data_IF_123837222894
#
_entry.id   IF_123837222894
#
_cell.length_a   1.000
_cell.length_b   1.000
_cell.length_c   1.000
_cell.angle_alpha   90.00
_cell.angle_beta   90.00
_cell.angle_gamma   90.00
#
_symmetry.space_group_name_H-M   'P 1'
#
loop_
_entity.id
_entity.type
_entity.pdbx_description
1 polymer ?
#
# COMPACT_ATOMS: atom_id res chain seq x y z
N UNK A 1 7.26 12.73 1.96
CA UNK A 1 7.54 14.02 3.45
C UNK A 1 5.85 13.34 4.46
N UNK A 2 4.58 13.31 4.14
CA UNK A 2 3.82 13.61 5.38
C UNK A 2 3.49 12.31 5.78
N UNK A 3 4.11 11.16 5.60
CA UNK A 3 3.56 9.87 6.20
C UNK A 3 5.03 9.98 7.51
N UNK A 4 5.97 10.26 6.88
CA UNK A 4 7.43 10.06 7.86
C UNK A 4 7.18 11.09 8.83
N UNK A 5 6.64 12.17 8.54
CA UNK A 5 6.83 13.24 9.24
C UNK A 5 6.14 13.38 10.59
N UNK A 6 4.85 12.51 10.25
CA UNK A 6 3.85 11.99 10.87
C UNK A 6 3.86 10.99 11.99
N UNK A 7 4.07 10.13 11.68
CA UNK A 7 5.11 8.89 12.37
C UNK A 7 6.29 9.82 13.13
N UNK A 8 6.89 10.22 12.80
CA UNK A 8 8.10 10.83 13.64
C UNK A 8 7.76 11.65 14.88
N UNK A 9 6.60 12.73 14.96
CA UNK A 9 5.97 13.29 15.44
C UNK A 9 5.40 12.57 16.51
N UNK A 10 4.03 11.29 16.48
CA UNK A 10 3.43 10.69 17.01
C UNK A 10 4.73 9.81 17.95
N UNK A 11 6.02 9.41 17.68
CA UNK A 11 6.89 8.21 17.86
C UNK A 11 7.40 9.83 19.45
N UNK A 12 7.47 10.67 19.28
CA UNK A 12 7.89 12.20 19.88
C UNK A 12 7.23 11.97 20.93
N UNK A 13 5.83 12.49 20.78
CA UNK A 13 4.64 12.71 21.53
C UNK A 13 4.11 11.90 22.51
N UNK A 14 4.17 10.50 21.90
CA UNK A 14 4.12 9.66 22.87
C UNK A 14 4.99 8.52 23.82
N UNK A 15 4.26 7.80 24.98
CA UNK A 15 5.51 7.56 25.55
C UNK A 15 5.46 5.71 25.04
N UNK A 16 6.78 5.74 25.49
CA UNK A 16 7.31 4.30 24.63
C UNK A 16 6.21 3.12 24.68
N UNK A 17 5.80 2.85 25.95
CA UNK A 17 4.88 1.54 26.09
C UNK A 17 3.67 1.51 25.34
N UNK A 18 3.36 3.14 24.32
CA UNK A 18 1.90 3.05 23.67
C UNK A 18 2.06 3.52 22.13
N UNK A 19 3.56 3.51 21.91
CA UNK A 19 3.68 3.74 20.41
C UNK A 19 3.36 2.93 19.77
N UNK A 20 3.11 1.60 19.70
CA UNK A 20 2.34 0.99 18.83
C UNK A 20 1.30 1.38 18.42
N UNK A 21 0.46 1.23 19.97
CA UNK A 21 -0.78 1.72 19.62
C UNK A 21 -1.65 2.53 19.15
N UNK A 22 -0.60 3.86 19.45
CA UNK A 22 -0.68 5.10 18.61
C UNK A 22 -0.22 4.91 17.08
N UNK A 23 0.45 3.99 16.59
CA UNK A 23 0.98 3.83 15.27
C UNK A 23 -0.07 2.87 14.49
N UNK A 24 -0.58 2.03 15.06
CA UNK A 24 -1.90 1.60 14.96
C UNK A 24 -3.14 2.19 14.81
N UNK A 25 -3.46 3.16 15.48
CA UNK A 25 -4.64 3.96 15.73
C UNK A 25 -3.97 4.89 13.73
N UNK A 26 -3.18 5.42 14.22
CA UNK A 26 -2.64 5.98 12.67
C UNK A 26 -2.92 5.55 11.02
N UNK A 27 -2.56 4.07 11.30
CA UNK A 27 -2.11 3.34 10.36
C UNK A 27 -4.22 3.52 9.79
N UNK A 28 -4.90 2.95 10.90
CA UNK A 28 -6.49 2.68 10.67
C UNK A 28 -6.95 4.22 9.99
N UNK A 29 -6.46 5.51 10.64
CA UNK A 29 -6.72 6.85 10.38
C UNK A 29 -6.46 7.02 8.44
N UNK A 30 -5.59 6.14 8.25
CA UNK A 30 -4.94 6.83 6.70
C UNK A 30 -5.47 5.61 6.21
N UNK A 31 -6.11 4.60 6.38
CA UNK A 31 -7.00 3.64 5.91
C UNK A 31 -8.26 3.60 5.49
N UNK A 32 -8.87 4.81 6.53
CA UNK A 32 -10.37 4.95 6.25
C UNK A 32 -10.26 6.19 5.30
N UNK A 33 -9.12 7.00 5.39
CA UNK A 33 -8.89 7.78 4.35
C UNK A 33 -9.17 7.79 2.55
N UNK A 34 -7.79 5.95 3.02
CA UNK A 34 -7.94 5.63 1.55
C UNK A 34 -9.61 5.07 1.00
N UNK A 35 -10.35 4.67 2.06
CA UNK A 35 -11.66 3.90 1.61
C UNK A 35 -12.69 4.87 0.91
N UNK A 36 -12.67 6.24 2.32
CA UNK A 36 -13.97 7.25 2.14
C UNK A 36 -13.51 8.16 1.34
N UNK A 37 -11.83 8.64 0.71
CA UNK A 37 -11.85 9.84 -0.50
C UNK A 37 -12.30 9.05 -1.77
N UNK A 38 -12.15 7.91 -2.18
CA UNK A 38 -12.78 7.35 -3.72
C UNK A 38 -14.06 7.45 -3.85
N UNK A 39 -14.68 6.57 -2.46
CA UNK A 39 -16.66 6.69 -2.74
C UNK A 39 -16.67 8.03 -2.08
N UNK A 40 -16.11 9.01 -1.54
CA UNK A 40 -16.79 10.49 -1.06
C UNK A 40 -16.71 11.11 -3.01
N UNK A 41 -15.37 11.03 -2.86
CA UNK A 41 -15.60 11.31 -4.56
C UNK A 41 -16.56 11.14 -5.72
N UNK A 42 -16.33 9.56 -6.28
CA UNK A 42 -17.60 8.81 -6.33
C UNK A 42 -18.91 9.38 -6.51
N UNK A 43 -19.05 9.75 -5.09
CA UNK A 43 -21.10 10.24 -5.04
C UNK A 43 -20.88 11.62 -5.71
N UNK A 44 -19.86 12.39 -5.20
CA UNK A 44 -20.37 14.27 -5.33
C UNK A 44 -19.86 13.83 -7.15
N UNK A 45 -19.03 13.53 -7.81
CA UNK A 45 -19.16 13.36 -9.34
C UNK A 45 -20.30 13.12 -9.87
N UNK A 46 -21.07 11.97 -9.29
CA UNK A 46 -22.51 11.36 -9.49
C UNK A 46 -23.48 12.59 -9.21
N UNK A 47 -23.57 13.31 -8.24
CA UNK A 47 -24.45 14.60 -7.71
C UNK A 47 -24.22 15.50 -7.95
N UNK A 48 -23.41 16.09 -8.10
CA UNK A 48 -22.48 17.45 -9.12
C UNK A 48 -21.50 17.41 -9.73
N UNK A 49 -20.92 19.05 -10.32
CA UNK A 49 -20.26 18.86 -11.20
C UNK A 49 -18.69 18.27 -10.43
N UNK A 50 -17.84 18.12 -11.52
CA UNK A 50 -16.43 17.61 -11.00
C UNK A 50 -15.71 18.84 -10.98
N UNK A 51 -16.08 20.21 -11.10
CA UNK A 51 -15.67 20.97 -9.93
C UNK A 51 -15.90 20.94 -8.40
N UNK A 52 -16.90 20.86 -8.48
CA UNK A 52 -17.43 20.98 -6.65
C UNK A 52 -16.69 19.57 -5.77
N UNK A 53 -16.48 18.47 -6.97
CA UNK A 53 -14.54 17.27 -6.12
C UNK A 53 -13.61 18.29 -5.99
N UNK A 54 -13.24 18.98 -6.54
CA UNK A 54 -11.83 20.03 -6.39
C UNK A 54 -12.01 20.55 -5.88
N UNK A 55 -13.69 21.27 -5.18
CA UNK A 55 -13.39 22.45 -4.31
C UNK A 55 -13.50 22.12 -3.08
N UNK A 56 -13.78 20.56 -3.06
CA UNK A 56 -13.98 19.98 -1.58
C UNK A 56 -12.70 19.30 -1.20
N UNK A 57 -11.92 18.78 -2.39
CA UNK A 57 -10.51 18.63 -1.67
C UNK A 57 -9.82 19.71 -1.25
N UNK A 58 -9.71 20.64 -2.31
CA UNK A 58 -8.92 21.90 -1.65
C UNK A 58 -9.78 22.53 -0.45
N UNK A 59 -10.63 22.43 -0.06
CA UNK A 59 -11.15 22.64 1.26
C UNK A 59 -10.83 21.72 2.56
N UNK A 60 -10.83 20.46 2.04
CA UNK A 60 -10.40 19.93 2.86
C UNK A 60 -9.01 19.72 3.39
N UNK A 61 -8.16 19.66 2.12
CA UNK A 61 -6.72 20.18 2.34
C UNK A 61 -5.99 21.33 3.37
N UNK A 62 -7.05 22.28 2.80
CA UNK A 62 -6.70 23.54 3.67
C UNK A 62 -7.20 23.38 5.11
N UNK A 63 -7.96 22.75 5.52
CA UNK A 63 -8.80 22.68 6.56
C UNK A 63 -7.26 21.68 7.75
N UNK A 64 -7.05 20.50 6.95
CA UNK A 64 -5.90 19.92 7.21
C UNK A 64 -4.40 20.95 7.49
N UNK A 65 -4.49 21.98 6.68
CA UNK A 65 -3.42 22.41 7.20
C UNK A 65 -3.44 23.64 8.55
N UNK A 66 -4.65 24.28 8.40
CA UNK A 66 -5.12 24.76 9.49
C UNK A 66 -4.58 24.02 10.76
N UNK A 67 -5.31 23.08 11.12
CA UNK A 67 -4.91 21.56 12.42
C UNK A 67 -3.18 21.47 12.21
N UNK A 68 -2.63 22.01 11.10
CA UNK A 68 -1.28 21.59 11.69
C UNK A 68 -0.71 23.16 12.05
N UNK A 69 -1.06 24.21 11.80
CA UNK A 69 -0.63 25.35 12.32
C UNK A 69 -0.48 25.67 13.74
N UNK A 70 -1.61 24.67 14.16
CA UNK A 70 -1.47 24.63 16.28
C UNK A 70 -0.49 23.73 16.53
N UNK A 71 0.15 22.65 15.67
CA UNK A 71 1.02 21.91 16.66
C UNK A 71 2.33 22.30 17.07
N UNK A 72 2.70 21.68 18.04
CA UNK A 72 4.04 22.26 18.29
C UNK A 72 4.79 21.56 18.11
N UNK A 73 6.42 22.33 17.94
CA UNK A 73 7.12 21.98 17.21
C UNK A 73 8.12 20.84 18.32
N UNK A 74 8.76 20.00 18.80
CA UNK A 74 8.65 18.46 19.06
C UNK A 74 10.36 18.16 18.83
N UNK A 75 10.83 18.78 18.03
CA UNK A 75 12.53 18.73 18.19
C UNK A 75 13.26 19.94 19.02
N UNK A 76 14.01 19.29 20.26
CA UNK A 76 14.60 20.06 20.64
C UNK A 76 15.59 20.84 19.85
N UNK A 77 15.75 22.70 20.42
CA UNK A 77 16.75 23.11 19.87
C UNK A 77 18.13 22.61 19.50
N UNK A 78 18.61 22.04 20.54
CA UNK A 78 19.91 21.65 20.71
C UNK A 78 20.36 20.14 19.27
N UNK A 79 18.78 19.86 18.77
CA UNK A 79 19.21 18.61 17.72
C UNK A 79 18.67 19.77 16.47
N UNK A 80 18.41 20.59 16.17
CA UNK A 80 18.23 21.21 15.30
C UNK A 80 19.15 21.82 14.38
N UNK A 81 19.49 20.86 13.38
CA UNK A 81 20.87 21.31 12.63
C UNK A 81 19.79 22.65 11.07
N UNK A 82 21.31 23.24 10.97
CA UNK A 82 20.88 23.73 10.05
C UNK A 82 20.98 24.06 8.62
N UNK A 83 19.65 23.84 8.08
CA UNK A 83 19.70 23.04 6.54
C UNK A 83 21.03 23.57 5.66
N UNK A 84 21.79 22.64 5.70
CA UNK A 84 22.51 22.87 4.51
C UNK A 84 22.71 22.22 3.10
N UNK A 85 22.95 22.91 2.51
CA UNK A 85 22.70 22.40 1.06
C UNK A 85 23.64 21.08 0.90
N UNK A 86 24.53 20.73 1.69
CA UNK A 86 25.45 19.24 1.52
C UNK A 86 24.51 18.21 2.04
N UNK A 87 23.25 18.33 2.60
CA UNK A 87 22.11 17.30 3.27
C UNK A 87 21.38 17.08 1.68
N UNK A 88 21.47 17.88 0.99
CA UNK A 88 21.04 17.56 -0.45
C UNK A 88 21.48 16.56 -1.20
N UNK A 89 23.24 16.03 -1.00
CA UNK A 89 23.60 15.17 -1.59
C UNK A 89 23.54 13.94 -1.05
N UNK A 90 23.13 13.64 -2.16
CA UNK A 90 22.65 11.84 -1.76
C UNK A 90 23.49 10.98 -2.21
N UNK A 91 24.22 10.52 -1.40
CA UNK A 91 25.01 9.27 -2.28
C UNK A 91 24.66 8.30 -2.07
N UNK A 92 24.48 7.38 -3.30
CA UNK A 92 24.20 6.69 -4.80
C UNK A 92 23.82 5.09 -3.35
N UNK A 93 25.23 4.73 -2.54
CA UNK A 93 25.45 3.95 -1.28
C UNK A 93 24.40 3.98 -0.57
N UNK A 94 24.20 4.55 -0.23
CA UNK A 94 23.13 5.48 1.22
C UNK A 94 21.61 5.79 0.77
N UNK A 95 21.00 5.36 -0.32
CA UNK A 95 19.79 5.03 -1.08
C UNK A 95 18.91 4.03 -0.77
N UNK A 96 19.78 2.56 -1.23
CA UNK A 96 19.67 1.18 -1.02
C UNK A 96 19.95 0.23 -0.21
N UNK A 97 18.77 0.14 1.02
CA UNK A 97 19.80 -1.03 1.40
C UNK A 97 19.69 -2.55 1.29
N UNK A 98 20.42 -2.96 1.13
CA UNK A 98 20.37 -4.29 0.43
C UNK A 98 20.06 -5.91 1.46
N UNK A 99 20.25 -5.33 2.36
CA UNK A 99 19.47 -6.53 3.32
C UNK A 99 18.33 -6.72 3.72
N UNK A 100 17.15 -5.65 2.92
CA UNK A 100 16.33 -5.26 2.35
C UNK A 100 15.43 -6.31 1.52
N UNK A 101 16.46 -6.22 0.33
CA UNK A 101 15.80 -7.02 -0.76
C UNK A 101 14.82 -8.19 -0.89
N UNK A 102 15.15 -8.77 -0.21
CA UNK A 102 13.76 -9.76 0.11
C UNK A 102 12.43 -9.14 -0.02
N UNK A 103 12.56 -8.50 0.57
CA UNK A 103 10.89 -7.24 1.13
C UNK A 103 10.88 -6.42 -0.35
N UNK A 104 11.68 -5.85 -1.49
CA UNK A 104 11.45 -5.01 -1.86
C UNK A 104 10.98 -5.59 -2.99
N UNK A 105 11.84 -6.81 -3.44
CA UNK A 105 11.21 -8.04 -4.55
C UNK A 105 9.65 -8.12 -4.20
N UNK A 106 9.13 -8.32 -3.11
CA UNK A 106 8.00 -8.90 -2.85
C UNK A 106 7.11 -7.66 -3.04
N UNK A 107 7.59 -6.66 -2.55
CA UNK A 107 6.20 -5.18 -2.19
C UNK A 107 6.35 -4.89 -3.50
N UNK A 108 7.38 -4.67 -4.27
CA UNK A 108 7.12 -4.41 -5.72
C UNK A 108 6.49 -4.96 -6.80
N UNK A 109 6.03 -6.31 -6.93
CA UNK A 109 5.34 -7.25 -7.43
C UNK A 109 4.11 -7.41 -7.37
N UNK A 110 3.90 -6.96 -5.54
CA UNK A 110 2.68 -7.01 -5.04
C UNK A 110 1.55 -5.94 -5.05
N UNK A 111 2.99 -4.77 -5.43
CA UNK A 111 2.37 -3.39 -5.72
C UNK A 111 2.02 -2.61 -6.79
N UNK A 112 2.58 -3.70 -8.14
CA UNK A 112 2.34 -3.80 -9.16
C UNK A 112 0.80 -3.74 -9.81
N UNK A 113 -0.07 -5.22 -8.60
CA UNK A 113 -1.68 -5.08 -8.77
C UNK A 113 -1.88 -3.79 -7.99
N UNK A 114 -1.54 -3.46 -7.28
CA UNK A 114 -2.04 -2.69 -6.57
C UNK A 114 -2.61 -1.48 -7.76
N UNK A 115 -1.29 -1.01 -8.27
CA UNK A 115 -1.70 -0.13 -8.96
C UNK A 115 -2.64 -0.01 -10.83
N UNK A 116 -2.33 -1.16 -11.23
CA UNK A 116 -3.23 -1.92 -11.79
C UNK A 116 -4.70 -1.57 -11.60
N UNK A 117 -4.90 -2.58 -10.23
CA UNK A 117 -6.47 -2.03 -9.95
C UNK A 117 -6.83 -0.44 -9.39
N UNK A 118 -5.88 0.78 -9.25
CA UNK A 118 -6.33 1.74 -8.96
C UNK A 118 -6.81 2.39 -10.60
N UNK A 119 -6.18 2.26 -11.34
CA UNK A 119 -6.20 2.78 -12.72
C UNK A 119 -7.36 2.03 -13.58
N UNK A 120 -7.44 0.83 -13.02
CA UNK A 120 -8.64 0.56 -14.39
C UNK A 120 -10.21 0.14 -13.71
N UNK A 121 -9.84 0.00 -12.34
CA UNK A 121 -11.08 -0.51 -11.76
C UNK A 121 -12.28 0.49 -11.73
N UNK A 122 -12.62 1.81 -11.99
CA UNK A 122 -12.89 3.32 -12.26
C UNK A 122 -13.49 2.48 -13.53
N UNK A 123 -13.39 2.11 -14.59
CA UNK A 123 -13.23 1.99 -16.22
C UNK A 123 -13.96 0.10 -15.98
N UNK A 124 -13.97 -0.33 -15.30
CA UNK A 124 -14.44 -1.62 -15.77
C UNK A 124 -15.89 -1.57 -14.35
N UNK A 125 -16.00 -0.91 -13.34
CA UNK A 125 -16.89 -0.29 -12.47
C UNK A 125 -17.91 0.18 -13.18
N UNK A 126 -17.30 1.13 -14.39
CA UNK A 126 -18.90 2.13 -15.25
C UNK A 126 -18.93 0.83 -16.12
N UNK A 127 -18.31 0.04 -17.07
CA UNK A 127 -18.84 -0.73 -17.77
C UNK A 127 -19.69 -2.11 -17.33
N UNK A 128 -20.03 -2.34 -15.95
CA UNK A 128 -20.85 -3.23 -15.56
C UNK A 128 -21.95 -2.30 -14.85
N UNK A 129 -22.17 -1.23 -15.00
CA UNK A 129 -23.08 -0.10 -14.84
C UNK A 129 -23.15 0.04 -13.39
N UNK A 130 -22.49 0.12 -12.86
CA UNK A 130 -21.93 0.96 -11.24
C UNK A 130 -21.67 2.67 -11.42
N UNK A 131 -22.97 3.43 -10.80
CA UNK A 131 -22.55 4.74 -10.89
C UNK A 131 -21.83 5.20 -9.78
N UNK A 132 -21.51 4.41 -8.67
CA UNK A 132 -19.91 5.24 -8.19
C UNK A 132 -18.81 4.24 -8.45
N UNK A 133 -17.80 4.77 -9.08
CA UNK A 133 -16.54 3.88 -9.46
C UNK A 133 -15.83 4.02 -8.27
N UNK A 134 -16.55 4.41 -6.76
CA UNK A 134 -15.55 4.27 -5.74
C UNK A 134 -15.63 3.28 -5.04
N UNK A 135 -17.01 2.72 -5.37
CA UNK A 135 -17.52 1.35 -4.64
C UNK A 135 -16.54 0.28 -4.36
N UNK A 136 -15.56 -0.07 -5.20
CA UNK A 136 -14.48 -1.22 -5.25
C UNK A 136 -13.44 -0.18 -4.14
N UNK A 137 -13.18 0.56 -3.89
CA UNK A 137 -12.30 1.36 -2.89
C UNK A 137 -12.50 0.70 -1.53
N UNK A 138 -14.23 1.31 -1.33
CA UNK A 138 -14.38 1.48 -0.20
C UNK A 138 -14.55 -0.25 0.32
N UNK A 139 -15.64 -1.40 -0.51
CA UNK A 139 -15.29 -2.51 0.03
C UNK A 139 -13.76 -3.41 0.49
N UNK A 140 -12.79 -2.93 -0.18
CA UNK A 140 -11.52 -3.75 -0.49
C UNK A 140 -10.93 -3.05 1.04
N UNK A 141 -11.24 -2.00 1.20
CA UNK A 141 -10.72 -1.32 2.48
C UNK A 141 -10.93 -1.39 3.68
N UNK A 142 -12.30 -1.66 3.93
CA UNK A 142 -13.37 -2.30 5.06
C UNK A 142 -12.75 -3.66 5.26
N UNK A 143 -12.04 -4.68 4.17
CA UNK A 143 -12.32 -6.14 4.20
C UNK A 143 -10.71 -6.00 4.98
N UNK A 144 -9.66 -4.92 4.02
CA UNK A 144 -8.01 -4.58 4.32
C UNK A 144 -7.89 -4.46 6.20
N UNK A 145 -9.18 -3.32 6.78
CA UNK A 145 -8.96 -3.15 7.84
C UNK A 145 -9.45 -4.15 8.73
N UNK A 146 -10.50 -4.92 8.52
CA UNK A 146 -10.99 -6.19 9.16
C UNK A 146 -9.40 -6.96 9.00
N UNK A 147 -9.17 -7.60 8.65
CA UNK A 147 -7.54 -8.33 8.27
C UNK A 147 -6.45 -8.28 9.22
N UNK A 148 -6.23 -6.90 9.29
CA UNK A 148 -4.90 -5.98 9.64
C UNK A 148 -4.95 -6.62 10.95
N UNK A 149 -5.73 -6.46 12.15
CA UNK A 149 -6.11 -7.23 13.65
C UNK A 149 -5.30 -8.58 13.70
N UNK A 150 -5.80 -9.71 12.77
CA UNK A 150 -5.77 -10.44 12.76
C UNK A 150 -3.63 -10.97 12.01
N UNK A 151 -3.85 -10.39 10.93
CA UNK A 151 -2.63 -10.53 10.07
C UNK A 151 -1.17 -10.38 10.52
N UNK A 152 -1.32 -9.40 11.99
CA UNK A 152 -0.13 -8.95 12.60
C UNK A 152 0.12 -10.06 13.68
N UNK A 153 -0.63 -10.50 14.37
CA UNK A 153 -0.96 -11.86 15.76
C UNK A 153 -0.26 -12.83 14.61
N UNK A 154 -0.87 -13.15 13.58
CA UNK A 154 -0.76 -14.25 12.62
C UNK A 154 0.44 -14.49 12.07
N UNK A 155 1.26 -13.76 11.74
CA UNK A 155 2.44 -13.46 11.54
C UNK A 155 3.76 -13.29 12.37
N UNK A 156 3.37 -13.18 13.29
CA UNK A 156 4.39 -13.00 14.41
C UNK A 156 4.17 -14.80 14.93
N UNK A 157 3.48 -15.64 14.89
CA UNK A 157 3.29 -16.46 14.92
C UNK A 157 3.91 -17.73 14.08
N UNK A 158 3.58 -17.62 13.28
CA UNK A 158 4.08 -18.44 12.12
C UNK A 158 4.98 -17.96 11.41
N UNK A 159 5.28 -16.29 11.36
CA UNK A 159 6.35 -16.29 10.73
C UNK A 159 6.00 -15.16 9.54
N UNK A 160 6.92 -13.93 9.24
CA UNK A 160 6.43 -13.15 7.78
C UNK A 160 6.61 -13.67 6.50
N UNK A 161 7.54 -14.62 6.27
CA UNK A 161 7.33 -15.42 4.60
C UNK A 161 5.91 -15.95 4.56
N UNK A 162 5.45 -17.07 5.06
CA UNK A 162 4.97 -17.53 5.11
C UNK A 162 3.10 -17.05 5.41
N UNK A 163 2.71 -16.28 6.04
CA UNK A 163 1.60 -15.43 5.98
C UNK A 163 1.48 -13.94 4.67
N UNK A 164 2.81 -13.95 4.53
CA UNK A 164 2.83 -13.38 2.52
C UNK A 164 2.87 -14.14 1.48
N UNK A 165 3.08 -15.26 1.84
CA UNK A 165 3.04 -16.72 0.83
C UNK A 165 1.17 -16.38 0.51
N UNK A 166 0.50 -16.47 2.22
CA UNK A 166 -0.82 -16.63 2.19
C UNK A 166 -1.38 -15.06 1.19
N UNK A 167 -0.80 -13.77 2.08
CA UNK A 167 -1.26 -13.06 0.84
C UNK A 167 -0.96 -12.69 -0.45
N UNK A 168 0.32 -13.15 -0.93
CA UNK A 168 0.61 -13.61 -2.62
C UNK A 168 -0.73 -14.47 -3.00
N UNK A 169 -0.79 -15.58 -2.36
CA UNK A 169 -1.98 -16.02 -3.17
C UNK A 169 -3.68 -15.20 -3.26
N UNK A 170 -4.38 -14.97 -2.22
CA UNK A 170 -4.86 -14.35 -1.72
C UNK A 170 -5.38 -13.48 -2.91
N UNK A 171 -3.95 -12.42 -3.26
CA UNK A 171 -3.98 -11.07 -4.31
C UNK A 171 -3.93 -12.00 -6.13
N UNK A 172 -3.61 -13.18 -5.91
CA UNK A 172 -3.39 -13.71 -6.94
C UNK A 172 -5.01 -13.93 -7.49
N UNK A 173 -5.34 -14.81 -6.75
CA UNK A 173 -6.79 -15.16 -6.81
C UNK A 173 -8.00 -13.90 -7.07
N UNK A 174 -7.66 -12.58 -6.02
CA UNK A 174 -8.34 -11.56 -6.59
C UNK A 174 -8.14 -10.78 -7.39
N UNK A 175 -7.28 -10.72 -8.23
CA UNK A 175 -6.86 -10.44 -9.83
C UNK A 175 -7.35 -10.98 -10.58
N UNK A 176 -7.32 -12.33 -10.38
CA UNK A 176 -7.67 -13.49 -11.47
C UNK A 176 -9.62 -13.46 -11.39
N UNK A 177 -10.46 -12.98 -10.09
CA UNK A 177 -11.77 -12.93 -10.18
C UNK A 177 -12.24 -11.74 -11.07
N UNK A 178 -11.20 -10.64 -10.83
CA UNK A 178 -11.40 -9.57 -11.27
C UNK A 178 -11.26 -9.33 -12.91
N UNK A 179 -10.57 -10.17 -13.59
CA UNK A 179 -10.54 -10.62 -14.73
C UNK A 179 -11.54 -10.84 -15.34
N UNK A 180 -12.18 -11.56 -14.79
CA UNK A 180 -13.57 -11.63 -15.61
C UNK A 180 -15.08 -11.25 -14.76
N UNK A 181 -14.67 -10.50 -14.17
CA UNK A 181 -15.85 -9.60 -13.07
C UNK A 181 -17.05 -8.71 -14.60
N UNK A 182 -18.14 -9.26 -14.53
CA UNK A 182 -19.05 -8.91 -15.01
C UNK A 182 -20.44 -8.35 -14.82
N UNK A 183 -20.15 -8.59 -13.46
CA UNK A 183 -21.34 -7.96 -12.22
C UNK A 183 -21.24 -7.63 -10.99
N UNK A 184 -21.68 -6.98 -10.23
CA UNK A 184 -21.17 -6.35 -9.15
C UNK A 184 -21.12 -7.66 -8.00
N UNK A 185 -21.41 -8.37 -7.92
CA UNK A 185 -21.26 -9.81 -6.96
C UNK A 185 -19.66 -10.56 -6.96
N UNK A 186 -19.19 -10.43 -8.13
CA UNK A 186 -17.61 -10.70 -8.54
C UNK A 186 -16.76 -9.67 -8.68
N UNK A 187 -17.14 -8.43 -8.74
CA UNK A 187 -15.97 -7.41 -8.44
C UNK A 187 -16.30 -7.24 -6.85
N UNK A 188 -17.05 -7.61 -6.00
CA UNK A 188 -17.41 -7.32 -4.65
C UNK A 188 -16.52 -8.15 -4.21
N UNK A 189 -16.84 -9.67 -4.35
CA UNK A 189 -15.61 -10.97 -4.00
C UNK A 189 -14.66 -10.76 -4.42
N UNK A 190 -14.06 -9.88 -5.28
CA UNK A 190 -12.87 -9.64 -5.70
C UNK A 190 -12.15 -8.51 -4.64
N UNK A 191 -12.83 -7.44 -4.60
CA UNK A 191 -12.37 -6.31 -3.38
C UNK A 191 -12.29 -6.53 -2.36
N UNK A 192 -13.07 -8.24 -1.70
CA UNK A 192 -13.10 -8.37 -0.50
C UNK A 192 -11.56 -9.36 -0.03
N UNK A 193 -10.96 -10.10 -1.64
CA UNK A 193 -10.45 -10.76 -1.40
C UNK A 193 -8.92 -9.71 -1.80
N UNK A 194 -8.83 -9.12 -2.24
CA UNK A 194 -7.86 -7.98 -2.71
C UNK A 194 -8.01 -7.31 -1.15
N UNK A 195 -8.39 -6.76 -0.35
CA UNK A 195 -8.61 -5.94 0.32
C UNK A 195 -8.02 -6.95 1.74
N UNK A 196 -8.34 -8.22 2.04
CA UNK A 196 -7.51 -8.86 2.75
C UNK A 196 -5.89 -9.11 2.32
N UNK A 197 -6.00 -9.48 0.90
CA UNK A 197 -4.54 -9.35 0.79
C UNK A 197 -3.70 -8.49 0.61
N UNK A 198 -3.82 -7.32 0.81
CA UNK A 198 -3.73 -5.82 1.24
C UNK A 198 -3.12 -5.10 2.54
N UNK A 199 -4.39 -6.11 3.15
CA UNK A 199 -4.58 -6.04 4.96
C UNK A 199 -3.39 -6.83 5.26
N UNK A 200 -2.82 -8.20 4.88
CA UNK A 200 -1.74 -8.55 5.21
C UNK A 200 -0.40 -8.22 5.15
N UNK A 201 -0.30 -8.22 3.55
CA UNK A 201 0.88 -7.76 2.76
C UNK A 201 1.55 -6.35 3.35
N UNK A 202 1.15 -5.20 2.87
CA UNK A 202 1.46 -3.82 3.67
C UNK A 202 2.17 -4.23 4.52
N UNK A 203 1.30 -4.41 5.62
CA UNK A 203 1.85 -4.43 7.32
C UNK A 203 3.21 -5.26 7.85
N UNK A 204 2.84 -6.36 7.15
CA UNK A 204 3.43 -7.67 7.14
C UNK A 204 4.70 -7.53 6.59
N UNK A 205 5.21 -6.51 5.38
CA UNK A 205 6.11 -6.38 4.78
C UNK A 205 6.92 -5.05 5.55
N UNK A 206 6.42 -4.29 6.23
CA UNK A 206 6.98 -3.30 6.77
C UNK A 206 7.89 -4.23 8.07
N UNK A 207 7.12 -4.72 8.59
CA UNK A 207 7.83 -5.54 9.78
C UNK A 207 8.84 -6.67 9.34
N UNK A 208 8.60 -6.94 8.47
CA UNK A 208 9.83 -7.86 7.99
C UNK A 208 10.99 -7.10 7.29
N UNK A 209 10.80 -5.78 7.04
CA UNK A 209 11.78 -4.89 6.34
C UNK A 209 12.71 -4.24 7.99
N UNK A 210 11.95 -4.29 8.58
CA UNK A 210 12.41 -3.90 10.30
C UNK A 210 13.22 -5.31 10.98
N UNK A 211 12.63 -6.20 10.75
CA UNK A 211 13.49 -7.98 10.99
C UNK A 211 14.43 -8.10 10.06
N UNK A 212 14.71 -7.60 9.36
CA UNK A 212 15.88 -7.93 8.33
C UNK A 212 16.91 -6.61 8.28
N UNK A 213 16.74 -5.25 8.88
CA UNK A 213 17.54 -4.61 8.65
C UNK A 213 18.29 -4.36 10.18
N UNK A 214 19.30 -4.00 10.33
CA UNK A 214 20.30 -3.38 11.73
C UNK A 214 19.28 -2.10 12.25
N UNK A 215 19.79 -2.14 13.08
CA UNK A 215 19.31 -1.01 13.82
C UNK A 215 19.19 0.86 13.44
N UNK A 216 20.31 1.00 13.52
CA UNK A 216 20.96 2.13 12.72
C UNK A 216 20.56 2.38 11.79
N UNK A 217 20.20 1.30 10.52
CA UNK A 217 19.52 1.86 9.25
C UNK A 217 18.22 1.32 9.16
N UNK A 218 17.37 1.65 10.05
CA UNK A 218 15.89 1.13 9.84
C UNK A 218 15.41 2.03 8.89
N UNK A 219 15.98 3.43 8.98
CA UNK A 219 15.02 4.49 8.36
C UNK A 219 15.86 4.11 6.89
N UNK A 220 16.91 3.84 6.25
CA UNK A 220 17.24 3.67 5.29
C UNK A 220 16.62 2.37 4.14
N UNK A 221 16.65 1.29 5.32
CA UNK A 221 15.53 0.39 5.25
C UNK A 221 14.17 0.38 4.37
N UNK A 222 13.49 0.76 5.49
CA UNK A 222 12.02 1.39 5.08
C UNK A 222 12.07 2.59 3.86
N UNK A 223 12.91 3.28 3.84
CA UNK A 223 13.15 4.22 2.54
C UNK A 223 12.93 3.20 1.22
N UNK A 224 14.15 2.26 1.27
CA UNK A 224 14.16 1.45 0.00
C UNK A 224 13.07 0.24 0.20
N UNK A 225 12.06 -0.17 1.19
CA UNK A 225 10.70 -0.60 0.39
C UNK A 225 9.84 0.31 -0.11
N UNK A 226 9.89 1.63 0.61
CA UNK A 226 9.05 2.25 0.41
C UNK A 226 8.96 3.18 -1.30
N UNK A 227 10.58 3.23 -1.75
CA UNK A 227 10.73 2.95 -3.17
C UNK A 227 10.13 2.37 -3.94
N UNK A 228 10.27 0.87 -3.68
CA UNK A 228 10.19 0.02 -4.36
C UNK A 228 8.80 -0.14 -4.59
N UNK A 229 7.63 0.11 -3.55
CA UNK A 229 6.40 0.20 -3.62
C UNK A 229 6.00 1.14 -4.20
N UNK A 230 6.29 2.74 -4.61
CA UNK A 230 6.36 3.13 -5.52
C UNK A 230 6.03 3.27 -6.40
N UNK A 231 7.30 2.42 -7.22
CA UNK A 231 8.13 2.14 -8.32
C UNK A 231 6.75 1.38 -8.38
N UNK A 232 6.44 0.10 -7.91
CA UNK A 232 5.84 -1.35 -8.07
C UNK A 232 4.09 -0.39 -8.95
N UNK A 233 3.47 0.40 -8.14
CA UNK A 233 2.32 1.19 -7.99
C UNK A 233 2.82 1.72 -9.67
N UNK A 234 3.62 2.79 -10.10
CA UNK A 234 4.19 3.33 -11.08
C UNK A 234 3.76 2.75 -12.54
N UNK A 235 4.80 1.51 -12.31
CA UNK A 235 4.85 0.61 -13.43
C UNK A 235 3.25 -0.19 -13.33
N UNK A 236 2.84 -0.48 -12.43
CA UNK A 236 1.47 -1.26 -12.51
C UNK A 236 0.16 -0.31 -12.89
N UNK A 237 0.37 0.69 -12.36
CA UNK A 237 -0.17 1.90 -13.53
C UNK A 237 -0.11 2.30 -15.32
N UNK A 238 1.29 2.01 -15.62
CA UNK A 238 1.57 2.40 -16.45
C UNK A 238 1.84 1.25 -17.70
N UNK A 239 2.68 0.15 -17.47
CA UNK A 239 2.64 -0.94 -18.11
C UNK A 239 1.13 -1.52 -18.62
N UNK A 240 0.17 -1.78 -17.98
CA UNK A 240 -1.17 -2.38 -17.80
C UNK A 240 -1.94 -1.43 -18.85
N UNK A 241 -2.02 -0.50 -19.10
CA UNK A 241 -2.66 0.62 -20.00
C UNK A 241 -2.28 0.51 -21.78
N UNK A 242 -0.94 0.27 -21.66
CA UNK A 242 -0.25 -0.34 -22.91
C UNK A 242 -1.39 -1.89 -23.60
N UNK A 243 -1.89 -2.38 -22.98
CA UNK A 243 -2.35 -3.80 -23.21
C UNK A 243 -4.24 -2.96 -23.17
N UNK A 244 -4.06 -2.34 -22.40
CA UNK A 244 -6.10 -1.86 -22.25
C UNK A 244 -6.36 -0.89 -23.42
N UNK A 245 -5.74 -0.15 -23.89
CA UNK A 245 -5.63 0.56 -24.80
C UNK A 245 -7.36 1.39 -24.81
N UNK A 246 -7.46 2.01 -23.85
CA UNK A 246 -9.33 2.11 -23.30
C UNK A 246 -10.16 1.43 -23.96
N UNK A 247 -9.69 0.44 -24.25
CA UNK A 247 -10.71 -0.80 -24.64
C UNK A 247 -11.73 -2.04 -24.11
N UNK A 248 -12.75 -1.88 -23.21
CA UNK A 248 -13.00 -2.68 -22.42
C UNK A 248 -13.25 -3.97 -22.54
N UNK A 249 -12.97 -4.57 -24.01
CA UNK A 249 -12.62 -6.12 -24.10
C UNK A 249 -11.54 -6.84 -23.64
N UNK A 250 -10.25 -5.27 -22.97
CA UNK A 250 -9.19 -5.60 -23.00
C UNK A 250 -8.85 -6.07 -21.83
N UNK A 251 -9.56 -5.43 -20.86
CA UNK A 251 -9.51 -5.71 -19.25
C UNK A 251 -9.22 -7.13 -19.07
N UNK A 252 -10.02 -7.66 -19.60
CA UNK A 252 -9.54 -9.55 -18.92
C UNK A 252 -7.87 -9.70 -18.95
N UNK A 253 -7.31 -9.66 -20.14
CA UNK A 253 -6.18 -9.62 -20.50
C UNK A 253 -5.38 -9.01 -19.68
N UNK A 254 -5.52 -7.34 -19.79
CA UNK A 254 -5.06 -6.68 -18.70
C UNK A 254 -5.07 -6.94 -17.45
N UNK A 255 -5.33 -7.73 -16.43
CA UNK A 255 -6.02 -7.89 -15.25
C UNK A 255 -4.68 -9.50 -15.25
N UNK A 256 -4.96 -10.29 -16.16
CA UNK A 256 -4.05 -11.38 -16.51
C UNK A 256 -2.66 -11.67 -16.14
N UNK A 257 -2.23 -10.30 -17.32
CA UNK A 257 -1.29 -9.61 -17.12
C UNK A 257 -0.61 -9.30 -16.04
N UNK A 258 -1.53 -8.43 -15.04
CA UNK A 258 -1.21 -7.87 -13.46
C UNK A 258 -0.92 -8.84 -12.83
N UNK A 259 -1.97 -10.30 -12.80
CA UNK A 259 -1.73 -11.52 -12.00
C UNK A 259 -0.13 -12.18 -12.55
N UNK A 260 -0.19 -12.57 -13.45
CA UNK A 260 1.20 -12.73 -13.70
C UNK A 260 2.47 -12.57 -13.34
N UNK A 261 2.58 -11.26 -13.09
CA UNK A 261 3.85 -10.53 -12.54
C UNK A 261 3.85 -10.50 -11.23
N UNK A 262 2.19 -10.39 -10.67
CA UNK A 262 2.48 -10.70 -9.22
C UNK A 262 2.73 -12.40 -8.96
N UNK A 263 2.26 -13.24 -9.81
CA UNK A 263 3.21 -14.79 -9.44
C UNK A 263 4.33 -14.50 -9.47
N UNK A 264 5.52 -13.62 -9.89
CA UNK A 264 7.06 -13.53 -9.80
C UNK A 264 6.94 -13.26 -8.18
N UNK A 265 6.15 -12.13 -7.57
CA UNK A 265 6.12 -12.19 -6.26
C UNK A 265 6.49 -13.76 -4.99
N UNK A 266 5.39 -14.62 -6.08
CA UNK A 266 5.14 -15.79 -4.64
C UNK A 266 5.97 -16.58 -5.41
N UNK A 267 6.23 -16.92 -6.76
CA UNK A 267 7.56 -17.74 -6.80
C UNK A 267 8.77 -17.70 -6.07
N UNK A 268 9.02 -16.06 -5.90
CA UNK A 268 10.43 -15.92 -5.31
C UNK A 268 10.31 -16.51 -3.57
N UNK A 269 8.82 -16.21 -2.96
CA UNK A 269 9.16 -16.27 -1.86
C UNK A 269 8.69 -17.55 -1.05
N UNK A 270 8.33 -18.56 -2.54
CA UNK A 270 8.61 -19.94 -2.52
C UNK A 270 10.11 -20.82 -2.69
N UNK A 271 11.23 -19.96 -3.53
CA UNK A 271 12.02 -20.24 -3.24
C UNK A 271 12.85 -19.22 -1.81
N UNK A 272 13.12 -18.44 -1.88
CA UNK A 272 13.19 -17.71 -0.55
C UNK A 272 13.58 -18.80 0.53
N UNK A 273 11.85 -19.23 0.99
CA UNK A 273 11.71 -19.90 1.97
C UNK A 273 12.39 -21.63 2.19
N UNK A 274 12.44 -21.36 0.76
CA UNK A 274 13.03 -23.17 0.95
C UNK A 274 15.16 -23.17 1.14
N UNK A 275 15.27 -22.06 0.79
CA UNK A 275 16.97 -21.98 0.41
C UNK A 275 16.86 -21.29 2.46
N UNK A 276 16.35 -20.62 2.72
CA UNK A 276 16.31 -20.43 4.50
C UNK A 276 16.13 -21.59 5.06
N UNK A 277 15.61 -22.67 4.80
CA UNK A 277 14.94 -23.34 5.33
C UNK A 277 16.12 -24.55 5.17
N UNK A 278 17.25 -24.77 4.05
CA UNK A 278 18.27 -25.55 3.70
C UNK A 278 18.79 -25.13 4.61
N UNK A 279 19.42 -23.62 4.70
CA UNK A 279 20.48 -23.53 5.49
C UNK A 279 20.60 -23.26 7.35
N UNK A 280 19.31 -24.00 7.75
CA UNK A 280 19.11 -24.16 9.13
C UNK A 280 19.47 -25.70 9.56
N UNK A 281 19.81 -26.46 8.67
CA UNK A 281 19.90 -27.89 8.60
C UNK A 281 21.47 -28.37 7.92
N UNK A 282 22.10 -27.34 7.70
CA UNK A 282 23.53 -27.35 8.03
C UNK A 282 24.19 -26.71 9.28
#
# INVERSE_FOLDING_TARGET
FKPTGTAAYIADIVPADRRGESMGIHGLIGGLGMAFGPALGGWIVQHFDINILFYTSSALSLLSILILLNMKETLSMERKEKFAAAHLKINRHEIIDKSVMPVVIVIFFTSFAYGTIVTLVPDLSQSIGLKNKGYYFLVYTLASIAIRFLAGKWSDKNGREQVLLFGCWTLIFAVFIIAFAHNILILTASAILFGISMGIISPISQAWTVDLCEEKNRGKAIATMYIALEAGIGFGALLPTFIYQNQIKNLPVTFLFSMAVVSIALIYLIIYKRKKKAIRYI
#
